data_IF_868915986633
#
_entry.id   IF_868915986633
#
_cell.length_a   1.000
_cell.length_b   1.000
_cell.length_c   1.000
_cell.angle_alpha   90.00
_cell.angle_beta   90.00
_cell.angle_gamma   90.00
#
_symmetry.space_group_name_H-M   'P 1'
#
loop_
_entity.id
_entity.type
_entity.pdbx_description
1 polymer ?
#
# COMPACT_ATOMS: atom_id res chain seq x y z
N UNK A 1 21.10 -2.79 10.12
CA UNK A 1 20.63 -1.82 9.86
C UNK A 1 19.40 -1.26 9.97
N UNK A 2 18.38 -2.29 8.85
CA UNK A 2 17.23 -1.75 8.65
C UNK A 2 16.07 -1.68 10.46
N UNK A 3 16.30 -2.65 10.79
CA UNK A 3 15.84 -2.51 12.10
C UNK A 3 16.10 -1.40 13.17
N UNK A 4 17.38 -1.52 13.59
CA UNK A 4 17.75 -0.27 14.00
C UNK A 4 17.67 1.28 13.69
N UNK A 5 17.20 1.26 12.21
CA UNK A 5 16.75 2.69 11.57
C UNK A 5 15.22 2.86 12.26
N UNK A 6 14.70 1.92 11.62
CA UNK A 6 13.16 1.84 12.20
C UNK A 6 12.78 1.99 13.73
N UNK A 7 13.23 1.51 14.92
CA UNK A 7 13.64 1.70 16.38
C UNK A 7 14.05 3.30 16.40
N UNK A 8 14.94 3.62 16.05
CA UNK A 8 15.27 5.06 15.64
C UNK A 8 14.45 6.01 15.30
N UNK A 9 13.91 6.26 14.54
CA UNK A 9 12.70 7.01 14.00
C UNK A 9 11.19 6.85 14.61
N UNK A 10 11.40 5.76 15.29
CA UNK A 10 9.87 5.71 15.91
C UNK A 10 10.51 6.24 17.54
N UNK A 11 11.57 5.87 18.10
CA UNK A 11 11.92 6.18 19.75
C UNK A 11 12.29 7.50 19.90
N UNK A 12 12.99 8.24 19.03
CA UNK A 12 13.94 9.61 18.94
C UNK A 12 12.47 10.62 18.94
N UNK A 13 11.62 10.75 18.21
CA UNK A 13 10.57 11.32 18.27
C UNK A 13 10.06 11.75 19.46
N UNK A 14 9.45 10.73 19.98
CA UNK A 14 9.14 10.15 21.05
C UNK A 14 9.69 10.69 22.72
N UNK A 15 11.26 10.39 22.56
CA UNK A 15 11.79 10.88 23.39
C UNK A 15 11.95 12.73 23.84
N UNK A 16 12.23 13.04 22.35
CA UNK A 16 12.44 14.37 22.54
C UNK A 16 11.16 15.01 23.10
N UNK A 17 10.09 14.75 22.27
CA UNK A 17 8.77 15.49 22.67
C UNK A 17 7.93 14.96 23.98
N UNK A 18 7.92 14.06 24.63
CA UNK A 18 7.58 13.28 25.77
C UNK A 18 8.08 13.16 27.32
N UNK A 19 9.72 13.49 26.76
CA UNK A 19 10.37 12.95 28.23
C UNK A 19 11.00 14.17 28.57
N UNK A 20 10.79 14.62 29.54
CA UNK A 20 11.08 15.60 30.38
C UNK A 20 12.59 15.88 30.88
N UNK A 21 13.19 14.42 31.12
CA UNK A 21 14.73 14.17 31.25
C UNK A 21 15.10 13.17 30.29
N UNK A 22 15.82 14.02 29.71
CA UNK A 22 16.53 13.59 28.56
C UNK A 22 17.67 13.43 28.63
N UNK A 23 18.49 13.48 29.80
CA UNK A 23 19.64 13.05 30.51
C UNK A 23 20.09 12.14 31.08
N UNK A 24 18.80 10.76 31.12
CA UNK A 24 18.91 9.73 32.03
C UNK A 24 19.70 9.02 31.14
N UNK A 25 21.14 8.54 32.41
CA UNK A 25 22.30 7.57 31.58
C UNK A 25 21.59 6.67 30.45
N UNK A 26 20.19 5.68 30.70
CA UNK A 26 19.86 4.81 29.68
C UNK A 26 19.61 5.77 28.49
N UNK A 27 18.92 6.58 28.34
CA UNK A 27 18.51 7.61 27.22
C UNK A 27 20.34 8.04 26.05
N UNK A 28 20.59 8.41 26.95
CA UNK A 28 22.39 8.91 26.77
C UNK A 28 22.72 7.67 26.28
N UNK A 29 23.24 6.18 26.96
CA UNK A 29 23.66 5.59 26.33
C UNK A 29 22.82 4.93 25.06
N UNK A 30 21.49 4.94 24.89
CA UNK A 30 20.91 4.40 23.71
C UNK A 30 21.44 5.36 22.46
N UNK A 31 21.53 6.62 22.59
CA UNK A 31 21.60 7.04 21.68
C UNK A 31 23.14 7.30 21.42
N UNK A 32 24.33 7.52 22.10
CA UNK A 32 25.44 7.21 21.56
C UNK A 32 25.92 5.74 20.98
N UNK A 33 24.92 4.47 21.60
CA UNK A 33 25.64 3.12 21.02
C UNK A 33 24.87 3.31 19.23
N UNK A 34 23.40 3.84 19.46
CA UNK A 34 22.85 4.02 17.50
C UNK A 34 23.86 4.73 17.57
N UNK A 35 24.01 6.09 17.28
CA UNK A 35 25.10 6.93 16.61
C UNK A 35 26.28 6.10 15.71
N UNK A 36 26.93 5.67 16.78
CA UNK A 36 28.35 5.03 16.42
C UNK A 36 28.12 4.00 15.53
N UNK A 37 26.83 2.93 15.42
CA UNK A 37 26.37 2.22 14.40
C UNK A 37 26.10 2.93 13.14
N UNK A 38 25.11 4.13 13.24
CA UNK A 38 25.58 5.09 11.87
C UNK A 38 26.81 5.55 10.93
N UNK A 39 27.44 5.63 12.39
CA UNK A 39 28.92 6.16 11.83
C UNK A 39 29.96 5.10 11.05
N UNK A 40 29.57 3.79 11.61
CA UNK A 40 30.29 2.47 11.04
C UNK A 40 29.64 2.03 9.79
N UNK A 41 28.38 2.57 9.59
CA UNK A 41 27.34 2.28 8.51
C UNK A 41 28.18 3.32 7.47
N UNK A 42 28.18 4.58 7.97
CA UNK A 42 28.72 5.59 7.03
C UNK A 42 30.66 4.82 6.23
N UNK A 43 31.09 4.75 7.31
CA UNK A 43 32.52 4.09 6.79
C UNK A 43 32.21 2.70 5.75
N UNK A 44 31.34 1.95 6.01
CA UNK A 44 31.26 0.99 5.29
C UNK A 44 30.74 1.31 4.10
N UNK A 45 29.68 2.30 3.62
CA UNK A 45 29.21 2.85 2.59
C UNK A 45 30.27 3.23 1.47
N UNK A 46 31.32 3.98 1.90
CA UNK A 46 32.79 4.42 0.97
C UNK A 46 33.24 3.47 0.47
N UNK A 47 32.89 1.87 0.69
CA UNK A 47 33.71 0.49 0.56
C UNK A 47 32.45 -0.17 -0.46
N UNK A 48 31.18 0.12 -0.16
CA UNK A 48 30.48 -0.83 -0.80
C UNK A 48 30.17 -0.32 -2.38
N UNK A 49 30.02 -1.39 -3.00
CA UNK A 49 29.93 -1.22 -4.88
C UNK A 49 29.11 -0.81 -5.05
N UNK A 50 29.01 0.20 -5.95
CA UNK A 50 28.23 0.96 -6.95
C UNK A 50 26.95 0.34 -7.95
N UNK A 51 26.15 -0.22 -7.64
CA UNK A 51 25.34 -1.20 -9.30
C UNK A 51 24.96 0.37 -9.62
N UNK A 52 25.69 0.38 -11.48
CA UNK A 52 25.04 0.65 -12.79
C UNK A 52 23.51 0.82 -12.69
N UNK A 53 22.90 1.65 -13.30
CA UNK A 53 21.45 1.69 -13.84
C UNK A 53 21.17 1.15 -14.85
N UNK A 54 22.38 0.24 -15.82
CA UNK A 54 21.71 -0.99 -16.61
C UNK A 54 21.84 -2.36 -15.58
N UNK A 55 22.10 -1.83 -14.97
CA UNK A 55 22.87 -3.80 -13.71
C UNK A 55 23.54 -5.11 -14.36
N UNK A 56 24.35 -4.29 -15.19
CA UNK A 56 25.32 -5.47 -16.22
C UNK A 56 26.34 -5.45 -15.27
N UNK A 57 27.06 -4.25 -14.87
CA UNK A 57 28.53 -3.78 -13.95
C UNK A 57 27.90 -3.51 -12.88
N UNK A 58 28.73 -3.84 -12.11
CA UNK A 58 29.12 -3.10 -10.28
C UNK A 58 30.87 -2.83 -10.50
N UNK A 59 30.46 -1.20 -10.13
CA UNK A 59 31.63 -0.54 -10.10
C UNK A 59 32.20 -0.84 -8.61
N UNK A 60 33.76 -1.60 -8.55
CA UNK A 60 34.25 -2.05 -7.33
C UNK A 60 35.32 -1.04 -7.02
N UNK A 61 35.71 -0.28 -7.94
CA UNK A 61 36.74 0.84 -7.75
C UNK A 61 36.82 1.74 -6.64
N UNK A 62 37.73 1.64 -5.55
CA UNK A 62 37.26 2.57 -4.09
C UNK A 62 37.40 4.39 -4.67
N UNK A 63 38.21 4.43 -5.55
CA UNK A 63 38.32 6.04 -5.60
C UNK A 63 37.46 6.43 -6.34
N UNK A 64 36.19 5.94 -7.61
CA UNK A 64 35.31 6.45 -8.29
C UNK A 64 34.01 6.14 -7.43
N UNK A 65 34.11 4.91 -6.75
CA UNK A 65 33.04 5.12 -5.50
C UNK A 65 33.06 6.21 -4.61
N UNK A 66 34.19 6.39 -3.86
CA UNK A 66 34.48 7.63 -2.90
C UNK A 66 34.15 8.91 -3.76
N UNK A 67 34.19 9.10 -5.04
CA UNK A 67 34.35 10.60 -5.45
C UNK A 67 32.59 10.40 -5.79
N UNK A 68 32.15 9.69 -6.44
CA UNK A 68 30.49 9.52 -6.34
C UNK A 68 29.27 9.73 -5.09
N UNK A 69 30.40 9.04 -4.18
CA UNK A 69 29.61 8.90 -3.11
C UNK A 69 29.47 10.50 -2.05
N UNK A 70 30.83 11.15 -2.39
CA UNK A 70 30.83 12.36 -1.37
C UNK A 70 29.78 13.28 -2.29
N UNK A 71 30.04 13.32 -3.71
CA UNK A 71 29.63 14.10 -4.57
C UNK A 71 27.74 14.35 -4.28
N UNK A 72 26.83 13.18 -3.79
CA UNK A 72 25.64 12.54 -4.05
C UNK A 72 24.84 13.05 -2.47
N UNK A 73 25.32 11.84 -1.35
CA UNK A 73 24.06 11.49 -0.46
C UNK A 73 25.07 11.83 1.07
N UNK A 74 26.50 12.66 0.46
CA UNK A 74 27.58 12.20 2.03
C UNK A 74 27.30 12.92 2.72
N UNK A 75 27.01 14.44 2.47
CA UNK A 75 26.41 15.25 3.51
C UNK A 75 25.27 15.28 4.16
N UNK A 76 23.86 14.39 3.39
CA UNK A 76 22.62 14.06 4.30
C UNK A 76 23.30 13.30 5.20
N UNK A 77 24.05 12.02 4.91
CA UNK A 77 24.60 11.23 5.71
C UNK A 77 25.48 11.10 6.96
N UNK A 78 26.23 12.25 6.42
CA UNK A 78 27.19 12.87 7.89
C UNK A 78 26.46 13.80 8.44
N UNK A 79 25.42 14.77 8.28
CA UNK A 79 24.75 15.36 8.98
C UNK A 79 23.73 14.02 9.94
N UNK A 80 23.36 13.54 9.61
CA UNK A 80 22.31 12.58 9.85
C UNK A 80 23.03 11.12 11.21
N UNK A 81 24.69 11.27 10.51
CA UNK A 81 25.35 10.33 11.96
C UNK A 81 25.75 11.35 12.74
N UNK A 82 26.20 12.24 12.72
CA UNK A 82 26.45 13.26 13.87
C UNK A 82 25.58 13.38 14.60
N UNK A 83 26.17 13.10 16.13
CA UNK A 83 25.38 14.03 17.44
C UNK A 83 25.57 15.05 17.82
N UNK A 84 24.92 15.99 17.05
CA UNK A 84 24.65 17.54 17.02
C UNK A 84 24.29 18.25 17.71
N UNK A 85 23.62 17.29 18.58
CA UNK A 85 22.55 17.92 20.21
C UNK A 85 23.89 18.08 20.91
N UNK A 86 24.57 16.68 21.51
CA UNK A 86 25.70 16.43 22.15
C UNK A 86 26.99 17.13 22.01
N UNK A 87 27.36 17.15 20.72
CA UNK A 87 28.72 18.34 20.50
C UNK A 87 28.16 19.89 21.15
N UNK A 88 27.15 20.16 20.56
CA UNK A 88 26.62 21.67 20.94
C UNK A 88 26.38 21.65 22.40
N UNK A 89 25.90 20.80 23.38
CA UNK A 89 25.86 21.10 24.68
C UNK A 89 27.34 20.83 25.35
N UNK A 90 28.37 20.10 25.09
CA UNK A 90 29.43 20.12 25.31
C UNK A 90 30.07 21.38 24.80
N UNK A 91 30.22 21.75 23.61
CA UNK A 91 30.65 23.37 23.67
C UNK A 91 30.08 24.29 24.10
N UNK A 92 28.75 24.44 24.68
CA UNK A 92 28.39 25.42 25.16
C UNK A 92 28.84 25.21 26.67
N UNK A 93 28.76 24.35 27.40
CA UNK A 93 29.31 24.04 28.77
C UNK A 93 30.87 24.08 28.90
N UNK A 94 31.38 24.12 28.04
CA UNK A 94 32.74 24.69 27.74
C UNK A 94 33.00 25.95 27.48
N UNK A 95 32.29 27.02 27.07
CA UNK A 95 32.56 28.19 26.53
C UNK A 95 31.87 28.92 27.30
N UNK A 96 30.67 28.52 28.24
CA UNK A 96 29.69 29.48 29.50
C UNK A 96 29.99 28.73 30.70
N UNK A 97 31.19 28.61 31.02
CA UNK A 97 31.25 28.19 32.73
C UNK A 97 30.83 29.11 33.41
N UNK A 98 30.69 30.81 33.27
CA UNK A 98 29.68 31.92 33.95
C UNK A 98 29.00 32.28 32.90
N UNK A 99 27.48 32.51 33.90
CA UNK A 99 26.50 33.06 33.33
C UNK A 99 24.96 32.39 32.68
N UNK A 100 24.43 31.61 33.49
CA UNK A 100 23.12 30.96 33.86
C UNK A 100 22.68 32.02 33.71
N UNK A 101 21.91 32.84 32.75
CA UNK A 101 20.99 33.95 32.86
C UNK A 101 19.97 32.52 32.20
N UNK A 102 18.47 32.80 32.77
CA UNK A 102 17.60 31.18 32.93
C UNK A 102 16.77 31.47 31.70
N UNK A 103 16.83 32.51 30.84
CA UNK A 103 16.64 32.63 29.74
C UNK A 103 16.55 32.66 28.69
N UNK A 104 18.27 32.30 28.70
CA UNK A 104 19.02 31.84 27.04
C UNK A 104 19.19 30.46 27.68
N UNK A 105 18.95 30.07 28.51
CA UNK A 105 19.13 28.27 29.07
C UNK A 105 17.60 27.91 27.99
N UNK A 106 16.79 28.31 28.01
CA UNK A 106 15.57 28.14 27.85
C UNK A 106 15.48 27.81 26.47
N UNK A 107 15.61 28.62 26.05
CA UNK A 107 15.67 29.06 24.47
C UNK A 107 17.10 27.36 23.59
N UNK A 108 18.40 27.68 24.43
CA UNK A 108 19.60 26.68 24.22
C UNK A 108 18.79 25.14 24.12
N UNK A 109 18.25 24.75 25.17
CA UNK A 109 17.08 23.44 25.34
C UNK A 109 16.09 23.32 23.70
N UNK A 110 15.64 24.01 23.39
CA UNK A 110 14.47 23.96 22.50
C UNK A 110 15.68 24.33 21.15
N UNK A 111 16.79 24.87 20.80
CA UNK A 111 17.73 24.77 19.50
C UNK A 111 17.98 23.30 19.92
N UNK A 112 18.60 22.54 21.19
CA UNK A 112 19.23 21.71 20.85
C UNK A 112 17.93 20.35 20.53
N UNK A 113 16.68 20.40 20.80
CA UNK A 113 15.34 19.64 20.33
C UNK A 113 15.48 19.69 18.92
N UNK A 114 15.49 20.68 18.49
CA UNK A 114 15.50 20.97 16.75
C UNK A 114 16.89 20.59 16.23
N UNK A 115 17.72 20.41 16.77
CA UNK A 115 18.96 19.96 16.12
C UNK A 115 18.86 18.74 16.21
N UNK A 116 18.23 17.95 17.27
CA UNK A 116 18.24 16.13 17.25
C UNK A 116 16.99 16.13 16.27
N UNK A 117 16.21 16.41 15.61
CA UNK A 117 15.27 16.35 14.67
C UNK A 117 16.14 16.27 13.29
N UNK A 118 17.53 16.42 12.95
CA UNK A 118 18.43 16.69 12.16
C UNK A 118 18.78 14.80 12.03
N UNK A 119 18.03 14.32 13.18
CA UNK A 119 18.35 12.58 12.58
C UNK A 119 17.24 12.08 12.01
N UNK A 120 16.40 12.38 11.86
CA UNK A 120 15.15 12.03 11.05
C UNK A 120 15.60 12.26 9.45
N UNK A 121 16.87 12.81 9.31
CA UNK A 121 17.00 12.76 7.96
C UNK A 121 17.78 11.31 7.72
N UNK A 122 18.10 10.26 8.76
CA UNK A 122 18.18 8.94 8.42
C UNK A 122 16.81 8.50 7.22
N UNK A 123 16.18 8.70 7.48
CA UNK A 123 14.63 8.40 6.45
C UNK A 123 15.09 8.53 4.88
N UNK A 124 16.05 8.85 5.05
CA UNK A 124 16.45 8.93 3.44
C UNK A 124 17.30 8.05 3.07
N UNK A 125 18.08 7.13 4.02
CA UNK A 125 18.73 6.03 3.74
C UNK A 125 17.52 5.09 4.20
N UNK A 126 16.60 5.06 5.08
CA UNK A 126 15.65 4.17 5.09
C UNK A 126 15.06 3.73 3.77
N UNK A 127 14.58 5.10 3.11
CA UNK A 127 13.75 4.86 2.22
C UNK A 127 15.05 3.94 0.71
N UNK A 128 15.99 4.52 0.73
CA UNK A 128 16.97 3.83 0.10
C UNK A 128 17.27 2.51 0.08
N UNK A 129 17.82 2.03 1.68
CA UNK A 129 17.78 0.56 1.96
C UNK A 129 16.53 -0.24 1.30
N UNK A 130 15.40 0.50 1.47
CA UNK A 130 13.80 -0.39 1.17
C UNK A 130 13.66 -0.44 -0.28
N UNK A 131 13.81 0.07 -1.11
CA UNK A 131 13.95 0.28 -2.25
C UNK A 131 14.55 -0.73 -2.93
N UNK A 132 16.51 -0.80 -2.60
CA UNK A 132 17.24 -1.46 -2.79
C UNK A 132 16.64 -2.76 -2.67
N UNK A 133 16.33 -3.24 -1.52
CA UNK A 133 16.01 -4.91 -0.63
C UNK A 133 14.27 -5.11 -1.31
N UNK A 134 13.49 -3.93 -1.55
CA UNK A 134 12.70 -4.12 -2.97
C UNK A 134 12.89 -4.89 -4.25
N UNK A 135 14.15 -4.42 -4.71
CA UNK A 135 14.41 -4.90 -5.92
C UNK A 135 15.22 -6.01 -6.06
N UNK A 136 15.94 -6.43 -4.88
CA UNK A 136 16.49 -7.91 -4.97
C UNK A 136 15.23 -9.00 -4.52
N UNK A 137 13.81 -8.71 -3.49
CA UNK A 137 13.40 -9.29 -3.48
C UNK A 137 12.02 -9.55 -4.49
N UNK A 138 11.87 -8.35 -5.60
CA UNK A 138 11.67 -8.53 -6.81
C UNK A 138 11.72 -9.66 -7.57
N UNK A 139 13.31 -9.96 -7.57
CA UNK A 139 14.00 -10.89 -8.14
C UNK A 139 13.65 -12.37 -8.25
N UNK A 140 12.75 -12.17 -6.83
CA UNK A 140 12.85 -13.67 -6.27
C UNK A 140 11.68 -14.68 -6.15
N UNK A 141 10.72 -13.17 -6.10
CA UNK A 141 8.88 -13.39 -5.39
C UNK A 141 8.18 -12.56 -5.83
N UNK A 142 7.82 -12.97 -7.52
CA UNK A 142 6.68 -11.71 -8.57
C UNK A 142 5.48 -11.57 -7.84
N UNK A 143 5.02 -13.05 -7.61
CA UNK A 143 3.54 -11.90 -7.11
C UNK A 143 3.52 -11.73 -5.43
N UNK A 144 5.18 -12.16 -4.85
CA UNK A 144 4.41 -11.09 -3.39
C UNK A 144 4.98 -9.59 -3.18
N UNK A 145 5.74 -9.44 -4.42
CA UNK A 145 6.08 -8.24 -5.11
C UNK A 145 4.51 -7.35 -4.32
N UNK A 146 3.55 -7.22 -4.89
CA UNK A 146 2.40 -6.22 -5.26
C UNK A 146 2.25 -6.21 -3.24
N UNK A 147 2.00 -7.15 -3.04
CA UNK A 147 1.70 -7.18 -1.14
C UNK A 147 2.82 -6.96 -0.49
N UNK A 148 4.33 -6.77 -0.97
CA UNK A 148 5.61 -6.03 -0.02
C UNK A 148 5.36 -4.50 -0.23
N UNK A 149 5.54 -4.40 -1.24
CA UNK A 149 4.85 -2.10 -1.77
C UNK A 149 3.46 -2.13 -0.81
N UNK A 150 2.75 -2.66 -0.73
CA UNK A 150 1.83 -1.91 -0.22
C UNK A 150 2.08 -2.00 1.69
N UNK A 151 2.60 -2.78 1.75
CA UNK A 151 3.14 -3.47 3.89
C UNK A 151 3.90 -2.31 4.19
N UNK A 152 4.70 -1.77 2.98
CA UNK A 152 5.93 -0.58 2.93
C UNK A 152 5.36 0.46 3.09
N UNK A 153 4.21 0.42 1.90
CA UNK A 153 3.43 2.06 2.00
C UNK A 153 2.91 2.25 3.38
N UNK A 154 2.11 1.03 3.58
CA UNK A 154 1.03 0.74 5.32
C UNK A 154 2.33 1.28 5.99
N UNK A 155 3.54 0.22 6.18
CA UNK A 155 4.92 0.75 7.20
C UNK A 155 4.66 3.00 7.23
N UNK A 156 5.01 3.31 5.89
CA UNK A 156 5.47 4.28 6.00
C UNK A 156 4.56 5.57 6.24
N UNK A 157 3.18 5.47 6.19
CA UNK A 157 1.99 5.54 6.78
C UNK A 157 1.94 6.26 7.98
N UNK A 158 2.23 4.63 8.85
CA UNK A 158 2.24 4.64 9.76
C UNK A 158 3.61 5.58 10.81
N UNK A 159 4.35 5.44 10.04
CA UNK A 159 5.81 6.12 10.44
C UNK A 159 5.07 8.04 10.22
N UNK A 160 4.78 8.50 9.20
CA UNK A 160 4.41 9.72 8.80
C UNK A 160 3.39 10.13 9.98
N UNK A 161 2.27 9.44 10.03
CA UNK A 161 1.54 9.06 11.40
C UNK A 161 1.84 9.46 12.90
N UNK A 162 2.87 8.60 13.43
CA UNK A 162 3.48 8.80 14.42
C UNK A 162 4.24 10.41 14.28
N UNK A 163 5.08 10.74 13.42
CA UNK A 163 5.74 12.18 13.35
C UNK A 163 4.92 13.18 13.68
N UNK A 164 3.77 13.42 12.45
CA UNK A 164 2.91 14.16 12.44
C UNK A 164 2.38 14.21 13.96
N UNK A 165 1.80 13.10 14.72
CA UNK A 165 1.74 13.18 16.38
C UNK A 165 2.21 13.88 17.34
N UNK A 166 4.35 13.29 16.71
CA UNK A 166 4.78 14.12 17.73
C UNK A 166 5.05 15.24 17.68
N UNK A 167 4.50 15.45 16.38
CA UNK A 167 4.81 17.30 15.93
C UNK A 167 3.87 17.76 16.61
N UNK A 168 2.77 17.50 16.72
CA UNK A 168 1.65 18.33 17.33
C UNK A 168 1.40 18.29 18.23
N UNK A 169 2.95 17.76 19.22
CA UNK A 169 2.36 17.71 20.50
C UNK A 169 4.12 18.60 21.01
N UNK A 170 4.87 18.51 19.98
CA UNK A 170 6.31 19.19 20.33
C UNK A 170 5.98 21.08 19.81
N UNK A 171 5.34 21.53 18.76
CA UNK A 171 5.39 22.59 18.86
C UNK A 171 4.82 23.48 20.10
N UNK A 172 3.52 23.18 20.63
CA UNK A 172 2.76 23.37 21.92
C UNK A 172 3.61 23.65 23.10
N UNK A 173 4.55 22.13 23.05
CA UNK A 173 5.50 22.66 24.45
C UNK A 173 7.39 23.07 24.07
N UNK A 174 7.11 23.41 22.95
CA UNK A 174 8.28 24.21 22.71
C UNK A 174 7.64 25.71 22.64
N UNK A 175 6.57 26.30 22.92
CA UNK A 175 5.76 27.51 23.28
C UNK A 175 5.58 27.49 24.63
N UNK A 176 6.28 26.55 25.42
CA UNK A 176 5.10 26.43 26.86
C UNK A 176 4.58 26.31 27.04
N UNK A 177 3.27 25.84 26.53
CA UNK A 177 1.88 25.35 26.40
C UNK A 177 0.82 26.60 26.86
N UNK A 178 0.41 27.62 25.48
CA UNK A 178 0.04 28.44 25.61
C UNK A 178 -1.44 28.37 26.19
N UNK A 179 -2.00 28.94 26.51
CA UNK A 179 -3.64 28.59 26.59
C UNK A 179 -4.72 28.17 26.01
N UNK A 180 -4.31 28.81 25.00
CA UNK A 180 -4.80 28.46 23.29
C UNK A 180 -4.86 27.43 22.30
N UNK A 181 -3.49 26.40 23.10
CA UNK A 181 -3.45 25.16 22.32
C UNK A 181 -4.04 24.16 23.06
N UNK A 182 -4.35 22.95 21.85
CA UNK A 182 -5.22 21.62 22.07
C UNK A 182 -4.54 21.25 23.65
N UNK A 183 -3.53 21.16 23.48
CA UNK A 183 -3.22 20.89 24.88
C UNK A 183 -3.92 20.93 26.76
N UNK A 184 -3.49 22.56 26.42
CA UNK A 184 -4.30 23.39 27.83
C UNK A 184 -5.30 23.51 27.54
N UNK A 185 -6.44 23.17 26.47
CA UNK A 185 -7.37 23.46 27.03
C UNK A 185 -8.04 22.08 27.07
N UNK A 186 -7.39 21.08 26.77
CA UNK A 186 -7.90 19.88 26.71
C UNK A 186 -7.65 19.53 28.49
N UNK A 187 -6.93 20.18 29.41
CA UNK A 187 -6.02 20.07 30.52
C UNK A 187 -5.12 18.85 30.94
N UNK A 188 -4.59 18.56 29.58
CA UNK A 188 -3.87 17.67 29.71
C UNK A 188 -1.91 17.59 29.88
N UNK A 189 -1.77 18.99 29.97
CA UNK A 189 -0.53 19.48 30.25
C UNK A 189 0.39 18.69 31.51
N UNK A 190 -0.76 18.21 32.28
CA UNK A 190 0.21 17.30 33.60
C UNK A 190 0.11 15.86 33.82
N UNK A 191 -0.48 15.69 32.80
CA UNK A 191 -1.23 14.13 32.07
C UNK A 191 0.25 13.19 32.36
N UNK A 192 -0.11 11.66 32.21
CA UNK A 192 0.84 10.80 32.03
C UNK A 192 1.36 10.68 30.61
N UNK A 193 3.04 10.82 29.99
CA UNK A 193 3.33 10.98 28.22
C UNK A 193 2.84 9.76 28.02
N UNK A 194 2.10 8.58 28.03
CA UNK A 194 1.46 7.61 27.47
C UNK A 194 0.06 8.25 26.80
N UNK A 195 -0.84 8.93 28.11
CA UNK A 195 -1.83 9.75 27.48
C UNK A 195 -1.58 10.99 26.58
N UNK A 196 -1.01 11.53 26.58
CA UNK A 196 -0.59 13.19 25.70
C UNK A 196 -0.33 12.25 24.53
N UNK A 197 0.86 11.32 24.26
CA UNK A 197 0.88 10.78 23.16
C UNK A 197 -0.27 10.33 22.46
N UNK A 198 -1.03 8.97 23.04
CA UNK A 198 -2.45 8.74 22.40
C UNK A 198 -2.82 9.91 21.92
N UNK A 199 -3.38 10.40 22.70
CA UNK A 199 -3.92 11.80 22.00
C UNK A 199 -3.56 12.48 20.95
N UNK A 200 -2.39 12.59 21.11
CA UNK A 200 -1.31 13.52 19.75
C UNK A 200 -1.54 12.59 18.71
N UNK A 201 -1.29 11.15 18.61
CA UNK A 201 -1.37 10.47 17.60
C UNK A 201 -2.78 9.90 17.46
N UNK A 202 -3.93 9.85 18.28
CA UNK A 202 -5.47 10.18 17.33
C UNK A 202 -5.69 11.42 16.90
N UNK A 203 -4.90 12.48 16.81
CA UNK A 203 -5.29 13.68 16.53
C UNK A 203 -4.56 13.93 15.25
N UNK A 204 -3.25 13.62 15.22
CA UNK A 204 -2.70 12.89 13.54
C UNK A 204 -2.87 12.03 12.71
N UNK A 205 -3.91 11.02 13.32
CA UNK A 205 -4.21 9.67 12.69
C UNK A 205 -5.47 10.23 12.07
N UNK A 206 -6.41 10.74 13.28
CA UNK A 206 -7.91 11.15 12.08
C UNK A 206 -7.75 12.56 11.38
N UNK A 207 -6.28 13.01 11.27
CA UNK A 207 -6.20 14.33 9.82
C UNK A 207 -6.13 13.55 8.68
N UNK A 208 -4.55 12.06 8.88
CA UNK A 208 -4.47 11.32 7.83
C UNK A 208 -5.70 10.16 7.43
N UNK A 209 -6.89 10.12 7.97
CA UNK A 209 -7.76 9.39 7.05
C UNK A 209 -8.50 10.13 7.25
N UNK A 210 -9.02 11.70 7.17
CA UNK A 210 -9.73 12.48 6.71
C UNK A 210 -10.66 12.70 7.86
N UNK A 211 -10.91 11.69 8.93
CA UNK A 211 -11.93 11.77 9.99
C UNK A 211 -12.34 13.28 11.02
N UNK A 212 -11.53 13.90 11.02
CA UNK A 212 -11.81 15.35 12.09
C UNK A 212 -10.52 16.04 12.87
N UNK A 213 -10.61 16.86 13.46
CA UNK A 213 -9.76 17.77 14.30
C UNK A 213 -9.66 16.95 16.11
N UNK A 214 -10.30 16.17 16.24
CA UNK A 214 -10.67 15.41 17.70
C UNK A 214 -11.45 16.61 18.53
N UNK A 215 -11.08 16.75 19.87
CA UNK A 215 -12.18 17.05 20.65
C UNK A 215 -12.57 18.53 20.40
N UNK A 216 -11.18 19.45 20.08
CA UNK A 216 -11.68 20.90 19.39
C UNK A 216 -11.08 21.02 18.45
N UNK A 217 -11.80 22.16 17.50
CA UNK A 217 -11.16 22.49 16.19
C UNK A 217 -9.99 23.80 16.64
N UNK A 218 -8.93 23.39 15.89
CA UNK A 218 -7.93 24.38 16.04
C UNK A 218 -8.29 26.09 16.38
N UNK A 219 -7.78 26.04 17.28
CA UNK A 219 -8.02 28.22 17.95
C UNK A 219 -6.62 28.94 17.77
N UNK A 220 -5.55 28.70 18.76
CA UNK A 220 -4.64 28.90 18.35
C UNK A 220 -4.25 29.16 16.82
N UNK A 221 -3.41 30.24 16.40
CA UNK A 221 -2.84 30.15 15.32
C UNK A 221 -1.39 29.27 14.56
N UNK A 222 -0.63 28.43 15.34
CA UNK A 222 0.02 27.90 15.55
C UNK A 222 -0.59 26.59 15.26
N UNK A 223 -1.85 26.32 16.08
CA UNK A 223 -2.18 25.29 15.29
C UNK A 223 -3.55 25.05 14.53
N UNK A 224 -3.55 26.12 14.04
CA UNK A 224 -4.30 26.02 12.97
C UNK A 224 -3.56 25.44 11.96
N UNK A 225 -2.28 26.23 11.74
CA UNK A 225 -1.26 26.07 10.48
C UNK A 225 -0.66 24.58 10.53
N UNK A 226 -0.24 23.90 11.67
CA UNK A 226 -0.33 22.86 11.88
C UNK A 226 -0.93 21.73 11.66
N UNK A 227 -2.32 22.02 11.95
CA UNK A 227 -3.62 20.78 11.51
C UNK A 227 -3.61 21.01 9.85
N UNK A 228 -3.70 22.50 9.18
CA UNK A 228 -3.58 22.29 7.65
C UNK A 228 -2.46 21.97 7.34
N UNK A 229 -1.33 22.10 7.54
CA UNK A 229 -0.10 21.05 7.16
C UNK A 229 -0.39 19.29 7.38
N UNK A 230 -0.73 19.20 8.48
CA UNK A 230 -0.98 17.53 8.90
C UNK A 230 -2.13 17.09 7.39
N UNK A 231 -3.29 17.89 7.49
CA UNK A 231 -4.16 17.64 6.56
C UNK A 231 -3.50 17.35 4.91
N UNK A 232 -3.00 18.15 4.60
CA UNK A 232 -2.51 18.49 3.23
C UNK A 232 -1.53 16.93 2.99
N UNK A 233 -0.59 16.76 4.04
CA UNK A 233 -0.19 15.70 4.30
C UNK A 233 -0.79 14.38 4.35
N UNK A 234 -1.75 14.18 5.03
CA UNK A 234 -2.88 13.15 5.57
C UNK A 234 -3.39 12.97 3.95
N UNK A 235 -4.09 13.73 3.30
CA UNK A 235 -4.78 13.66 2.10
C UNK A 235 -4.12 12.78 0.99
N UNK A 236 -2.89 13.16 1.05
CA UNK A 236 -1.79 13.18 -0.16
C UNK A 236 -1.73 11.59 0.39
N UNK A 237 -1.43 11.05 1.41
CA UNK A 237 -0.49 9.93 1.76
C UNK A 237 -1.55 9.12 2.05
N UNK A 238 -3.16 9.17 2.06
CA UNK A 238 -4.22 8.61 2.10
C UNK A 238 -4.25 8.47 0.33
N UNK A 239 -4.99 9.41 -0.39
CA UNK A 239 -4.98 9.44 -2.05
C UNK A 239 -3.56 7.95 -2.20
N UNK A 240 -2.45 8.20 -1.74
CA UNK A 240 -1.16 7.24 -2.90
C UNK A 240 -1.70 5.83 -2.68
N UNK A 241 -2.07 5.74 -0.92
CA UNK A 241 -2.84 4.38 -0.52
C UNK A 241 -3.92 3.77 -1.05
N UNK A 242 -4.80 4.31 -1.92
CA UNK A 242 -5.83 3.76 -2.51
C UNK A 242 -5.33 3.89 -3.17
N UNK A 243 -4.43 4.56 -4.62
CA UNK A 243 -4.40 4.13 -5.95
C UNK A 243 -3.24 3.32 -5.89
N UNK A 244 -2.64 2.78 -4.70
CA UNK A 244 -2.06 1.25 -4.54
C UNK A 244 -2.38 0.17 -4.14
N UNK A 245 -3.71 0.46 -3.13
CA UNK A 245 -4.96 -0.78 -3.24
C UNK A 245 -5.62 -0.87 -4.44
N UNK A 246 -5.84 0.08 -5.27
CA UNK A 246 -6.22 -0.29 -6.66
C UNK A 246 -5.25 -1.24 -7.36
N UNK A 247 -4.50 -0.61 -7.79
CA UNK A 247 -3.26 -1.34 -8.30
C UNK A 247 -3.04 -2.89 -7.91
N UNK A 248 -3.08 -2.98 -6.93
CA UNK A 248 -3.46 -4.68 -6.28
C UNK A 248 -4.34 -5.05 -6.56
N UNK A 249 -5.60 -4.81 -6.10
CA UNK A 249 -6.83 -5.11 -6.64
C UNK A 249 -6.82 -5.96 -8.65
N UNK A 250 -6.21 -4.58 -8.88
CA UNK A 250 -6.03 -5.06 -10.86
C UNK A 250 -5.41 -5.83 -10.85
N UNK A 251 -3.96 -6.27 -10.21
CA UNK A 251 -2.97 -7.15 -10.55
C UNK A 251 -3.56 -8.89 -10.13
N UNK A 252 -4.37 -8.75 -8.76
CA UNK A 252 -4.91 -9.75 -8.25
C UNK A 252 -6.00 -10.65 -9.42
N UNK A 253 -6.80 -9.42 -10.08
CA UNK A 253 -7.96 -10.07 -10.89
C UNK A 253 -7.45 -10.14 -12.23
N UNK A 254 -6.11 -9.91 -12.44
CA UNK A 254 -5.55 -9.44 -13.86
C UNK A 254 -5.73 -11.38 -14.77
N UNK A 255 -5.58 -12.47 -14.00
CA UNK A 255 -6.35 -13.60 -15.26
C UNK A 255 -7.69 -14.06 -15.21
N UNK A 256 -8.34 -13.06 -14.13
CA UNK A 256 -9.61 -13.31 -14.60
C UNK A 256 -10.34 -12.01 -15.56
N UNK A 257 -10.27 -11.15 -15.22
CA UNK A 257 -10.33 -10.12 -16.43
C UNK A 257 -9.81 -10.15 -17.89
N UNK A 258 -8.90 -10.94 -17.89
CA UNK A 258 -8.10 -11.52 -19.28
C UNK A 258 -9.12 -12.55 -19.52
N UNK A 259 -9.57 -13.09 -19.03
CA UNK A 259 -10.36 -14.70 -19.40
C UNK A 259 -11.58 -13.92 -19.60
N UNK A 260 -12.49 -13.14 -19.17
CA UNK A 260 -13.34 -12.50 -19.31
C UNK A 260 -13.76 -11.98 -20.82
N UNK A 261 -12.54 -10.81 -20.82
CA UNK A 261 -11.91 -10.02 -22.30
C UNK A 261 -11.73 -11.06 -23.61
N UNK A 262 -11.03 -11.91 -23.32
CA UNK A 262 -11.10 -12.88 -24.43
C UNK A 262 -12.95 -13.60 -24.88
N UNK A 263 -13.46 -14.04 -23.48
CA UNK A 263 -14.62 -14.82 -23.48
C UNK A 263 -15.57 -14.37 -23.65
N UNK A 264 -15.60 -12.64 -23.87
CA UNK A 264 -16.79 -11.54 -24.31
C UNK A 264 -16.83 -11.81 -25.84
N UNK A 265 -17.71 -11.95 -26.62
CA UNK A 265 -18.25 -12.00 -28.34
C UNK A 265 -17.77 -10.63 -28.91
N UNK A 266 -17.03 -10.43 -29.51
CA UNK A 266 -16.84 -8.96 -30.36
C UNK A 266 -17.73 -8.15 -30.59
N UNK A 267 -18.14 -7.54 -29.77
CA UNK A 267 -19.35 -6.43 -30.49
C UNK A 267 -19.50 -5.90 -31.69
N UNK A 268 -17.63 -6.14 -32.95
CA UNK A 268 -17.60 -5.54 -34.05
C UNK A 268 -17.12 -6.37 -34.82
N UNK A 269 -17.38 -8.05 -34.74
CA UNK A 269 -17.18 -7.98 -35.89
C UNK A 269 -19.50 -8.57 -36.60
N UNK A 270 -19.60 -7.91 -36.91
CA UNK A 270 -21.41 -7.57 -37.90
C UNK A 270 -21.04 -9.07 -38.40
N UNK A 271 -22.13 -9.58 -38.41
CA UNK A 271 -22.97 -10.37 -39.63
C UNK A 271 -22.28 -11.66 -39.82
N UNK A 272 -21.15 -12.09 -39.70
CA UNK A 272 -21.03 -13.51 -40.34
C UNK A 272 -21.58 -15.04 -39.75
N UNK A 273 -22.05 -15.24 -39.90
CA UNK A 273 -23.37 -16.99 -39.73
C UNK A 273 -22.26 -17.57 -39.12
N UNK A 274 -20.91 -17.87 -38.90
CA UNK A 274 -19.55 -18.27 -38.28
C UNK A 274 -19.64 -18.57 -36.85
N UNK A 275 -20.74 -17.55 -36.03
CA UNK A 275 -20.46 -17.34 -34.51
C UNK A 275 -21.09 -18.53 -34.61
N UNK A 276 -22.01 -19.55 -34.84
CA UNK A 276 -23.05 -21.23 -34.04
C UNK A 276 -22.20 -21.86 -34.12
N UNK A 277 -20.85 -21.95 -35.10
CA UNK A 277 -19.60 -23.24 -35.32
C UNK A 277 -19.11 -23.16 -34.06
N UNK A 278 -18.50 -21.83 -33.49
CA UNK A 278 -17.45 -21.81 -32.44
C UNK A 278 -17.95 -22.61 -31.41
N UNK A 279 -19.23 -22.27 -30.77
CA UNK A 279 -19.33 -22.58 -29.29
C UNK A 279 -19.92 -23.65 -29.16
N UNK A 280 -20.54 -24.77 -30.73
CA UNK A 280 -20.60 -26.07 -30.43
C UNK A 280 -19.07 -27.15 -30.51
N UNK A 281 -18.14 -26.34 -30.72
CA UNK A 281 -16.59 -27.50 -31.11
C UNK A 281 -16.69 -28.51 -29.48
N UNK A 282 -16.60 -27.53 -28.06
CA UNK A 282 -16.63 -28.62 -27.07
C UNK A 282 -17.09 -29.85 -27.18
N UNK A 283 -18.37 -29.38 -27.47
CA UNK A 283 -19.77 -30.01 -27.08
C UNK A 283 -19.81 -31.89 -28.45
N UNK A 284 -19.21 -30.88 -29.47
CA UNK A 284 -19.32 -32.12 -30.98
C UNK A 284 -18.19 -33.08 -30.34
N UNK A 285 -16.47 -32.23 -29.61
CA UNK A 285 -15.52 -32.87 -29.34
C UNK A 285 -15.45 -34.24 -27.96
N UNK A 286 -16.50 -33.88 -26.89
CA UNK A 286 -17.36 -34.72 -26.08
C UNK A 286 -17.86 -36.19 -26.81
N UNK A 287 -18.74 -35.79 -28.07
CA UNK A 287 -19.13 -36.73 -28.67
C UNK A 287 -18.63 -37.95 -29.65
N UNK A 288 -17.86 -37.13 -30.01
CA UNK A 288 -16.92 -37.68 -30.83
C UNK A 288 -15.72 -38.80 -30.30
N UNK A 289 -15.40 -38.48 -29.28
CA UNK A 289 -14.38 -39.35 -28.31
C UNK A 289 -15.38 -40.47 -27.55
N UNK A 290 -16.75 -40.63 -27.57
CA UNK A 290 -18.07 -41.60 -27.21
C UNK A 290 -18.15 -42.76 -27.93
N UNK A 291 -17.17 -42.91 -29.41
CA UNK A 291 -17.70 -43.57 -30.14
C UNK A 291 -16.61 -45.01 -29.58
N UNK A 292 -17.20 -46.32 -29.41
CA UNK A 292 -16.40 -47.34 -29.00
C UNK A 292 -16.29 -48.12 -30.48
N UNK A 293 -14.87 -48.25 -30.96
CA UNK A 293 -14.47 -49.24 -32.18
C UNK A 293 -14.80 -50.41 -32.52
N UNK A 294 -15.46 -50.97 -33.49
CA UNK A 294 -15.54 -52.03 -33.91
C UNK A 294 -17.00 -51.90 -34.93
N UNK A 295 -16.97 -52.49 -36.24
CA UNK A 295 -16.38 -53.11 -36.98
C UNK A 295 -16.65 -53.54 -38.20
N UNK A 296 -16.39 -53.96 -39.72
CA UNK A 296 -17.22 -53.90 -40.78
C UNK A 296 -17.89 -53.56 -41.76
N UNK A 297 -17.16 -52.73 -42.54
CA UNK A 297 -17.88 -52.28 -43.73
C UNK A 297 -19.08 -53.81 -44.41
N UNK A 298 -20.28 -53.24 -44.85
CA UNK A 298 -19.69 -54.18 -46.01
C UNK A 298 -21.72 -53.65 -47.06
N UNK A 299 -21.25 -52.32 -47.28
CA UNK A 299 -22.37 -51.74 -48.50
C UNK A 299 -22.41 -50.32 -48.87
N UNK A 300 -20.67 -50.50 -49.18
CA UNK A 300 -20.41 -49.75 -50.76
C UNK A 300 -20.46 -50.46 -51.87
N UNK A 301 -21.75 -50.75 -52.59
CA UNK A 301 -21.83 -51.12 -53.81
C UNK A 301 -23.78 -51.32 -53.93
N UNK A 302 -23.62 -50.07 -55.24
CA UNK A 302 -24.89 -50.04 -56.07
C UNK A 302 -25.89 -49.18 -56.05
N UNK A 303 -25.25 -48.12 -57.10
CA UNK A 303 -26.04 -47.27 -57.53
C UNK A 303 -27.72 -47.64 -58.18
N UNK A 304 -28.16 -46.27 -58.76
CA UNK A 304 -29.60 -46.54 -59.50
C UNK A 304 -30.58 -46.81 -58.65
N UNK A 305 -31.49 -46.24 -58.08
CA UNK A 305 -32.70 -45.75 -59.18
C UNK A 305 -33.76 -44.94 -58.51
N UNK A 306 -33.73 -43.43 -59.14
CA UNK A 306 -35.09 -42.57 -58.12
C UNK A 306 -36.84 -43.50 -58.55
N UNK A 307 -37.95 -43.27 -58.36
CA UNK A 307 -38.32 -41.95 -57.57
C UNK A 307 -39.19 -42.49 -56.66
N UNK A 308 -40.14 -41.50 -56.51
CA UNK A 308 -41.35 -41.12 -55.86
C UNK A 308 -42.24 -41.66 -54.75
N UNK A 309 -42.86 -40.10 -53.78
CA UNK A 309 -43.68 -39.90 -53.63
C UNK A 309 -44.55 -41.15 -53.05
N UNK A 310 -45.44 -40.75 -51.40
CA UNK A 310 -47.03 -40.46 -51.41
C UNK A 310 -46.95 -40.83 -49.73
N UNK A 311 -47.85 -39.62 -48.59
CA UNK A 311 -48.48 -39.65 -48.17
C UNK A 311 -48.53 -40.58 -47.13
N UNK A 312 -49.65 -40.21 -45.75
CA UNK A 312 -50.12 -40.50 -44.30
C UNK A 312 -50.47 -41.20 -44.10
N UNK A 313 -50.52 -41.81 -42.31
CA UNK A 313 -51.77 -42.57 -41.93
C UNK A 313 -51.22 -43.61 -40.57
N UNK A 314 -51.54 -43.73 -39.42
CA UNK A 314 -52.78 -42.95 -38.53
C UNK A 314 -52.46 -43.56 -37.47
N UNK A 315 -53.00 -43.16 -36.02
CA UNK A 315 -53.42 -43.65 -35.22
C UNK A 315 -52.55 -44.76 -34.13
N UNK A 316 -52.77 -44.90 -32.88
CA UNK A 316 -52.86 -45.63 -31.84
C UNK A 316 -52.03 -45.19 -30.70
N UNK A 317 -53.25 -45.17 -29.70
CA UNK A 317 -53.41 -45.09 -28.14
C UNK A 317 -53.06 -46.56 -27.37
N UNK A 318 -52.66 -46.63 -25.92
CA UNK A 318 -52.73 -47.30 -25.24
C UNK A 318 -51.84 -47.11 -23.98
N UNK A 319 -52.72 -46.98 -22.83
CA UNK A 319 -52.13 -46.27 -21.52
C UNK A 319 -51.75 -47.95 -20.93
N UNK A 320 -50.90 -46.46 -19.60
CA UNK A 320 -50.51 -47.10 -18.32
C UNK A 320 -49.02 -48.10 -17.71
N UNK A 321 -48.32 -47.57 -16.90
CA UNK A 321 -47.93 -48.64 -16.27
C UNK A 321 -46.37 -48.20 -15.28
N UNK A 322 -46.07 -47.52 -14.48
CA UNK A 322 -45.23 -47.30 -12.95
C UNK A 322 -44.16 -46.49 -13.28
N UNK A 323 -44.01 -46.05 -12.46
CA UNK A 323 -43.21 -44.60 -11.43
C UNK A 323 -42.04 -45.05 -11.32
N UNK A 324 -40.82 -44.43 -11.98
CA UNK A 324 -39.54 -43.53 -11.07
C UNK A 324 -38.13 -44.26 -11.95
N UNK A 325 -37.11 -43.68 -11.55
CA UNK A 325 -36.83 -42.22 -12.04
C UNK A 325 -36.31 -41.78 -13.10
N UNK A 326 -36.42 -40.68 -13.48
CA UNK A 326 -35.23 -40.36 -14.58
C UNK A 326 -34.13 -39.18 -13.97
N UNK A 327 -32.73 -39.50 -14.31
CA UNK A 327 -31.45 -38.95 -14.01
C UNK A 327 -31.59 -38.08 -15.54
N UNK A 328 -31.04 -37.37 -15.88
CA UNK A 328 -30.64 -36.15 -17.01
C UNK A 328 -32.15 -35.43 -17.80
N UNK A 329 -32.34 -33.93 -17.08
CA UNK A 329 -31.40 -32.98 -18.74
C UNK A 329 -32.58 -33.39 -20.39
N UNK A 330 -32.92 -31.92 -20.24
CA UNK A 330 -33.58 -30.55 -19.79
C UNK A 330 -34.69 -30.36 -20.06
N UNK A 331 -35.78 -28.91 -19.33
CA UNK A 331 -36.46 -28.76 -19.86
C UNK A 331 -36.99 -27.52 -18.82
N UNK A 332 -35.86 -26.39 -18.83
CA UNK A 332 -36.66 -24.47 -18.23
C UNK A 332 -35.57 -23.78 -18.51
N UNK A 333 -35.51 -23.60 -20.08
CA UNK A 333 -35.33 -22.45 -20.34
C UNK A 333 -36.79 -21.75 -20.98
N UNK A 334 -37.73 -22.06 -20.55
CA UNK A 334 -39.41 -21.57 -20.64
C UNK A 334 -39.92 -21.12 -19.35
N UNK A 335 -39.08 -20.80 -18.63
CA UNK A 335 -39.43 -20.40 -17.21
C UNK A 335 -39.05 -18.81 -17.35
N UNK A 336 -38.22 -17.86 -18.03
CA UNK A 336 -37.87 -16.60 -18.20
C UNK A 336 -38.16 -15.87 -19.24
N UNK A 337 -38.99 -16.44 -20.23
CA UNK A 337 -39.70 -15.38 -21.41
C UNK A 337 -40.80 -14.98 -20.57
N UNK A 338 -41.38 -15.24 -19.76
CA UNK A 338 -42.66 -15.04 -19.18
C UNK A 338 -42.83 -13.81 -18.36
N UNK A 339 -42.02 -13.36 -17.92
CA UNK A 339 -41.90 -11.94 -17.25
C UNK A 339 -41.49 -10.73 -17.89
N UNK A 340 -40.73 -10.62 -18.72
CA UNK A 340 -40.44 -9.74 -19.87
C UNK A 340 -41.40 -9.35 -21.00
N UNK A 341 -42.45 -9.50 -21.33
CA UNK A 341 -43.53 -9.82 -22.13
C UNK A 341 -44.55 -9.22 -21.24
N UNK A 342 -44.86 -9.27 -19.73
CA UNK A 342 -46.01 -9.02 -19.03
C UNK A 342 -45.36 -7.17 -18.97
N UNK A 343 -44.19 -6.50 -18.76
CA UNK A 343 -43.69 -5.16 -18.28
C UNK A 343 -44.23 -4.43 -19.58
N UNK A 344 -43.90 -5.10 -21.15
CA UNK A 344 -43.79 -3.95 -22.23
C UNK A 344 -45.22 -3.55 -22.38
N UNK A 345 -46.55 -4.57 -22.25
CA UNK A 345 -47.78 -4.44 -22.92
C UNK A 345 -48.27 -3.00 -21.43
N UNK A 346 -47.81 -2.44 -20.10
CA UNK A 346 -48.31 -1.83 -19.58
C UNK A 346 -47.60 -0.40 -19.98
N UNK A 347 -46.51 -0.36 -20.71
CA UNK A 347 -45.80 1.08 -20.93
C UNK A 347 -46.64 1.52 -21.96
N UNK A 348 -47.58 1.06 -23.14
CA UNK A 348 -48.13 1.77 -24.74
C UNK A 348 -49.13 2.15 -23.94
N UNK A 349 -50.40 2.12 -22.75
CA UNK A 349 -51.54 3.03 -22.50
C UNK A 349 -51.25 4.12 -21.55
N UNK A 350 -50.01 4.42 -21.02
CA UNK A 350 -49.71 5.99 -20.70
C UNK A 350 -48.82 6.35 -22.08
N UNK A 351 -49.22 7.01 -22.63
CA UNK A 351 -49.39 8.15 -23.59
C UNK A 351 -50.05 9.42 -23.10
#
# INVERSE_FOLDING_TARGET
>A
MLLLMVGNLIIIPVGITFFKDEHTPPWIVFNVVSDTFFLIDLVLNFRTGIVKEDNTEIILDPQQIKIKYLRSWFVVDFISSIPVDYIFLIVETRINSDFYKTARALRIVRFTKILSLLRLLRLSRLIRYIHQWEEIFHMTYDLASAMVRIVNLIGMMLLLCHWDGCLQFLVPMLQDFPADCWVSKNKMVNDTWGQQYSYALFKAMSHMLCIGYGMYPPVGMTDVWLTILSMIVGATCYAMFVGHATALIQSLDSSRRQYQEKSQPSTGLGDNELGCQAAARPFCRALLQRRPGRGGDPWASRAEERPRVLGPQSGGEVRAGTRAPPSAIPSCVRQQRSYTEKLSATLKQRG
#
